data_IF_149484561610
#
_entry.id   IF_149484561610
#
_cell.length_a   1.000
_cell.length_b   1.000
_cell.length_c   1.000
_cell.angle_alpha   90.00
_cell.angle_beta   90.00
_cell.angle_gamma   90.00
#
_symmetry.space_group_name_H-M   'P 1'
#
loop_
_entity.id
_entity.type
_entity.pdbx_description
1 polymer ?
#
# COMPACT_ATOMS: atom_id res chain seq x y z
N UNK A 1 6.33 25.35 -0.16
CA UNK A 1 6.29 24.06 -1.04
C UNK A 1 7.78 23.74 -1.04
N UNK A 2 7.96 22.49 -0.82
CA UNK A 2 9.09 21.77 -1.16
C UNK A 2 9.40 21.33 -2.28
N UNK A 3 10.63 21.10 -2.86
CA UNK A 3 10.64 19.76 -4.35
C UNK A 3 10.64 18.75 -3.74
N UNK A 4 10.54 18.26 -2.43
CA UNK A 4 10.86 17.08 -1.63
C UNK A 4 9.62 16.38 -2.19
N UNK A 5 8.77 16.47 -1.93
CA UNK A 5 7.16 16.41 -1.81
C UNK A 5 6.92 15.49 -3.14
N UNK A 6 7.15 16.09 -4.26
CA UNK A 6 7.10 15.80 -6.27
C UNK A 6 8.03 15.08 -6.34
N UNK A 7 9.34 14.62 -5.42
CA UNK A 7 10.02 14.30 -5.85
C UNK A 7 9.73 12.24 -5.44
N UNK A 8 9.60 12.84 -3.87
CA UNK A 8 8.98 11.81 -3.21
C UNK A 8 8.07 11.14 -3.90
N UNK A 9 6.78 11.49 -4.59
CA UNK A 9 5.24 11.08 -5.44
C UNK A 9 6.34 10.29 -6.36
N UNK A 10 6.98 11.32 -7.23
CA UNK A 10 7.77 10.21 -8.28
C UNK A 10 8.32 8.75 -7.84
N UNK A 11 9.37 9.05 -6.37
CA UNK A 11 10.02 7.72 -6.67
C UNK A 11 9.45 6.74 -5.79
N UNK A 12 7.84 6.72 -5.64
CA UNK A 12 7.17 5.69 -5.18
C UNK A 12 6.32 5.51 -5.87
N UNK A 13 5.76 6.55 -6.87
CA UNK A 13 5.48 5.44 -8.47
C UNK A 13 6.46 4.80 -9.19
N UNK A 14 7.60 5.30 -9.28
CA UNK A 14 8.69 4.68 -10.13
C UNK A 14 8.84 3.24 -9.01
N UNK A 15 8.72 3.38 -7.71
CA UNK A 15 8.62 1.96 -7.10
C UNK A 15 7.58 0.97 -7.74
N UNK A 16 6.77 1.74 -7.76
CA UNK A 16 5.58 0.74 -8.23
C UNK A 16 5.62 0.03 -9.43
N UNK A 17 6.26 0.70 -10.68
CA UNK A 17 6.46 -0.02 -11.53
C UNK A 17 7.48 -1.23 -11.54
N UNK A 18 8.67 -0.36 -10.79
CA UNK A 18 9.89 -2.00 -10.57
C UNK A 18 9.08 -3.08 -10.18
N UNK A 19 8.32 -2.66 -8.86
CA UNK A 19 7.55 -3.95 -8.19
C UNK A 19 6.99 -5.00 -9.10
N UNK A 20 6.46 -4.47 -10.49
CA UNK A 20 6.00 -5.31 -11.45
C UNK A 20 6.63 -6.65 -11.93
N UNK A 21 8.12 -6.16 -11.84
CA UNK A 21 9.28 -6.80 -12.82
C UNK A 21 10.12 -7.55 -11.54
N UNK A 22 9.86 -7.27 -10.29
CA UNK A 22 10.75 -7.88 -9.19
C UNK A 22 9.95 -9.33 -7.74
N UNK A 23 10.28 -10.06 -7.98
CA UNK A 23 9.44 -10.71 -6.86
C UNK A 23 10.19 -9.97 -5.40
N UNK A 24 9.39 -10.54 -4.45
CA UNK A 24 9.34 -9.90 -2.82
C UNK A 24 10.92 -10.10 -2.41
N UNK A 25 11.55 -11.05 -2.38
CA UNK A 25 12.73 -11.85 -2.04
C UNK A 25 13.88 -10.68 -2.36
N UNK A 26 14.21 -10.62 -4.15
CA UNK A 26 14.44 -9.26 -4.56
C UNK A 26 14.45 -7.91 -3.78
N UNK A 27 13.66 -7.63 -3.98
CA UNK A 27 12.68 -6.43 -3.28
C UNK A 27 13.38 -5.88 -1.66
N UNK A 28 13.49 -6.74 -0.68
CA UNK A 28 13.89 -7.39 0.43
C UNK A 28 15.18 -6.78 0.58
N UNK A 29 15.81 -7.72 -0.50
CA UNK A 29 17.29 -8.02 -0.63
C UNK A 29 18.11 -6.79 -0.80
N UNK A 30 17.32 -5.72 -1.58
CA UNK A 30 17.21 -4.55 -1.83
C UNK A 30 17.41 -4.06 -1.13
N UNK A 31 16.57 -3.26 -0.16
CA UNK A 31 15.79 -2.47 0.83
C UNK A 31 17.08 -3.09 1.91
N UNK A 32 17.43 -4.01 2.04
CA UNK A 32 18.36 -4.22 3.32
C UNK A 32 20.12 -4.10 2.90
N UNK A 33 19.98 -4.45 1.74
CA UNK A 33 21.41 -3.61 0.58
C UNK A 33 21.60 -2.15 0.80
N UNK A 34 20.65 -1.22 1.05
CA UNK A 34 20.54 -0.12 1.07
C UNK A 34 20.02 0.40 2.60
N UNK A 35 20.02 -0.48 3.79
CA UNK A 35 20.20 -0.27 4.69
C UNK A 35 18.99 0.13 5.63
N UNK A 36 18.05 -0.44 4.84
CA UNK A 36 16.51 -0.82 5.15
C UNK A 36 16.13 -1.53 5.44
N UNK A 37 15.63 -1.56 6.81
CA UNK A 37 14.45 -3.20 6.87
C UNK A 37 13.30 -2.75 6.74
N UNK A 38 12.42 -3.92 6.31
CA UNK A 38 10.97 -3.95 5.86
C UNK A 38 10.62 -2.85 6.67
N UNK A 39 10.29 -3.15 7.88
CA UNK A 39 9.88 -2.52 9.14
C UNK A 39 9.55 -0.84 9.10
N UNK A 40 11.34 -0.53 8.70
CA UNK A 40 11.22 1.00 8.73
C UNK A 40 10.44 1.74 7.34
N UNK A 41 10.68 0.72 6.15
CA UNK A 41 9.83 1.23 4.90
C UNK A 41 8.34 0.90 4.87
N UNK A 42 7.63 0.49 5.74
CA UNK A 42 6.34 -0.13 5.62
C UNK A 42 5.56 1.20 6.75
N UNK A 43 6.40 1.37 7.85
CA UNK A 43 6.28 2.87 8.51
C UNK A 43 6.13 4.50 7.80
N UNK A 44 7.13 4.01 7.13
CA UNK A 44 7.24 5.02 5.85
C UNK A 44 6.55 4.88 4.95
N UNK A 45 5.43 4.05 4.35
CA UNK A 45 4.31 4.25 3.79
C UNK A 45 3.28 4.55 4.13
N UNK A 46 3.51 3.91 5.56
CA UNK A 46 2.13 4.39 6.52
C UNK A 46 2.52 5.62 6.86
N UNK A 47 3.29 6.43 7.25
CA UNK A 47 3.39 7.72 7.41
C UNK A 47 3.20 8.73 6.38
N UNK A 48 2.96 8.18 5.39
CA UNK A 48 2.74 9.32 4.21
C UNK A 48 1.27 8.94 4.10
N UNK A 49 0.57 8.18 4.01
CA UNK A 49 -0.85 8.33 4.15
C UNK A 49 -1.69 8.65 5.40
N UNK A 50 -0.99 9.01 6.14
CA UNK A 50 -1.37 9.60 7.61
C UNK A 50 -0.98 11.10 7.42
N UNK A 51 0.05 11.23 6.48
CA UNK A 51 -0.10 12.76 6.26
C UNK A 51 -0.84 13.67 5.08
N UNK A 52 -0.87 12.32 3.67
CA UNK A 52 -1.59 12.60 2.95
C UNK A 52 -3.41 12.22 3.22
N UNK A 53 -3.91 12.42 4.34
CA UNK A 53 -5.59 11.98 4.67
C UNK A 53 -6.36 12.26 3.76
N UNK A 54 -6.16 13.85 3.04
CA UNK A 54 -7.02 14.05 1.92
C UNK A 54 -6.26 13.99 0.65
N UNK A 55 -6.82 13.96 -0.81
CA UNK A 55 -6.09 14.19 -1.76
C UNK A 55 -5.75 15.42 -2.06
N UNK A 56 -4.28 15.42 -2.18
CA UNK A 56 -3.85 16.90 -2.61
C UNK A 56 -3.15 17.04 -4.04
N UNK A 57 -4.00 18.34 -4.73
CA UNK A 57 -3.69 18.55 -5.97
C UNK A 57 -2.02 18.51 -6.26
N UNK A 58 -1.61 18.94 -5.47
CA UNK A 58 0.02 19.40 -5.76
C UNK A 58 0.62 18.35 -5.91
N UNK A 59 0.51 16.80 -5.69
CA UNK A 59 0.92 15.38 -5.20
C UNK A 59 0.14 14.76 -5.57
N UNK A 60 -0.97 14.73 -6.80
CA UNK A 60 -2.59 13.90 -7.00
C UNK A 60 -2.51 12.50 -6.80
N UNK A 61 -0.55 11.74 -7.07
CA UNK A 61 -1.17 10.65 -7.13
C UNK A 61 -0.53 9.68 -5.72
N UNK A 62 0.32 10.60 -5.12
CA UNK A 62 0.84 10.40 -3.62
C UNK A 62 -0.07 9.18 -2.99
N UNK A 63 -1.32 9.14 -2.58
CA UNK A 63 -2.05 8.33 -2.04
C UNK A 63 -1.97 6.83 -2.77
N UNK A 64 -2.39 7.20 -3.89
CA UNK A 64 -2.63 5.93 -5.12
C UNK A 64 -0.81 5.04 -5.23
N UNK A 65 -0.13 5.86 -5.47
CA UNK A 65 0.92 4.89 -5.85
C UNK A 65 1.31 4.44 -4.06
N UNK A 66 1.00 4.64 -2.85
CA UNK A 66 1.37 4.18 -1.62
C UNK A 66 0.56 2.95 -1.69
N UNK A 67 -0.54 3.00 -2.20
CA UNK A 67 -1.60 1.77 -1.74
C UNK A 67 -1.26 0.76 -2.62
N UNK A 68 -1.29 1.23 -3.81
CA UNK A 68 -0.36 0.22 -4.75
C UNK A 68 0.29 -0.53 -4.38
N UNK A 69 1.56 0.41 -3.67
CA UNK A 69 2.89 -0.02 -3.00
C UNK A 69 2.25 -1.01 -1.87
N UNK A 70 1.85 -1.20 -1.25
CA UNK A 70 1.43 -1.83 0.03
C UNK A 70 0.57 -3.20 -0.94
N UNK A 71 -0.54 -2.79 -1.54
CA UNK A 71 -1.36 -3.83 -1.87
C UNK A 71 -0.25 -4.80 -2.22
N UNK A 72 0.91 -4.33 -3.15
CA UNK A 72 1.54 -5.31 -4.06
C UNK A 72 2.33 -5.98 -2.77
N UNK A 73 3.16 -5.37 -1.37
CA UNK A 73 3.58 -6.11 -0.52
C UNK A 73 2.61 -6.74 -0.07
N UNK A 74 1.56 -6.55 0.61
CA UNK A 74 0.58 -7.77 1.02
C UNK A 74 0.29 -8.84 0.30
N UNK A 75 0.11 -8.66 -1.27
CA UNK A 75 0.27 -10.40 -2.38
C UNK A 75 1.14 -10.39 -2.42
N UNK A 76 2.66 -10.53 -2.54
CA UNK A 76 3.29 -11.00 -3.32
C UNK A 76 4.02 -11.41 -2.18
N UNK A 77 3.79 -11.62 -0.67
CA UNK A 77 4.23 -11.96 0.88
C UNK A 77 3.74 -13.14 0.97
N UNK A 78 3.51 -14.31 0.38
CA UNK A 78 2.77 -15.07 0.29
C UNK A 78 3.12 -16.07 1.53
N UNK A 79 3.08 -16.54 3.12
CA UNK A 79 2.33 -17.77 3.74
C UNK A 79 3.58 -18.78 3.67
N UNK A 80 4.37 -18.30 3.99
CA UNK A 80 5.41 -20.10 4.44
C UNK A 80 5.44 -19.50 5.96
N UNK A 81 5.58 -18.57 6.61
CA UNK A 81 5.72 -18.23 8.11
C UNK A 81 5.46 -17.27 8.51
N UNK A 82 4.52 -17.28 9.68
CA UNK A 82 2.89 -16.60 10.17
C UNK A 82 3.89 -15.23 10.90
N UNK A 83 4.82 -14.12 10.19
CA UNK A 83 4.70 -12.48 10.42
C UNK A 83 5.39 -12.11 8.77
N UNK A 84 4.07 -11.47 8.23
CA UNK A 84 4.42 -11.09 7.19
C UNK A 84 4.04 -9.64 6.88
N UNK A 85 4.27 -9.18 5.83
CA UNK A 85 3.88 -7.75 5.72
C UNK A 85 2.37 -7.13 6.09
N UNK A 86 1.41 -8.03 6.04
CA UNK A 86 -0.02 -8.29 5.93
C UNK A 86 0.08 -7.94 7.60
N UNK A 87 0.38 -8.36 8.66
CA UNK A 87 0.60 -8.71 9.67
C UNK A 87 1.57 -7.16 10.48
N UNK A 88 2.43 -6.72 9.83
CA UNK A 88 2.97 -5.18 9.80
C UNK A 88 1.93 -4.19 9.86
N UNK A 89 1.20 -4.29 8.35
CA UNK A 89 0.38 -3.46 7.95
C UNK A 89 -0.90 -3.48 9.10
N UNK A 90 -1.52 -4.00 9.48
CA UNK A 90 -2.79 -4.29 10.57
C UNK A 90 -2.55 -3.56 11.65
N UNK A 91 -0.58 -3.92 12.32
CA UNK A 91 -0.34 -3.52 13.74
C UNK A 91 0.24 -2.02 13.70
N UNK A 92 0.39 -1.67 12.11
CA UNK A 92 0.39 0.02 12.14
C UNK A 92 -1.35 0.69 11.77
N UNK A 93 -1.92 0.00 11.41
CA UNK A 93 -3.40 0.54 11.33
C UNK A 93 -3.63 1.20 10.01
N UNK A 94 -3.02 -0.07 9.01
CA UNK A 94 -3.47 0.21 8.05
C UNK A 94 -5.00 -0.07 7.51
N UNK A 95 -5.97 -0.86 7.76
CA UNK A 95 -7.16 -0.98 7.76
C UNK A 95 -8.09 0.52 7.55
N UNK A 96 -7.73 0.92 8.75
CA UNK A 96 -8.84 2.70 9.14
C UNK A 96 -8.12 3.77 8.06
N UNK A 97 -6.85 3.06 7.69
CA UNK A 97 -6.49 4.54 6.94
C UNK A 97 -6.65 4.34 5.34
N UNK A 98 -6.92 2.70 4.84
CA UNK A 98 -7.87 2.65 3.87
C UNK A 98 -9.32 2.88 3.88
N UNK A 99 -9.79 2.27 4.91
CA UNK A 99 -11.38 3.08 4.87
C UNK A 99 -11.67 4.69 4.78
N UNK A 100 -10.34 5.36 5.60
CA UNK A 100 -10.54 6.56 5.11
C UNK A 100 -10.31 7.19 4.08
N UNK A 101 -9.27 6.48 3.36
CA UNK A 101 -9.17 6.92 1.70
C UNK A 101 -10.28 6.70 0.88
N UNK A 102 -11.13 5.38 1.14
CA UNK A 102 -12.36 5.02 0.54
C UNK A 102 -12.91 5.90 0.12
N UNK A 103 -13.93 6.99 1.49
CA UNK A 103 -14.39 7.56 1.67
C UNK A 103 -14.23 9.32 1.26
N UNK A 104 -12.88 9.12 1.14
CA UNK A 104 -12.18 10.98 0.07
C UNK A 104 -11.54 10.64 -0.89
N UNK A 105 -12.44 9.42 -2.17
CA UNK A 105 -11.04 9.11 -3.13
C UNK A 105 -11.43 10.81 -3.81
N UNK A 106 -10.73 10.61 -4.97
CA UNK A 106 -10.91 11.95 -5.73
C UNK A 106 -10.33 11.44 -7.23
N UNK A 107 -11.33 12.23 -8.33
CA UNK A 107 -10.92 12.37 -9.70
C UNK A 107 -9.47 12.56 -9.74
N UNK A 108 -8.66 13.47 -9.24
CA UNK A 108 -7.46 13.64 -9.16
C UNK A 108 -6.58 12.64 -9.33
N UNK A 109 -6.96 11.77 -8.41
CA UNK A 109 -5.99 10.84 -8.34
C UNK A 109 -6.22 9.21 -9.11
N UNK A 110 -7.27 9.86 -10.19
CA UNK A 110 -7.37 8.80 -11.35
C UNK A 110 -6.06 8.96 -12.72
N UNK A 111 -5.59 10.26 -12.37
CA UNK A 111 -4.77 10.34 -13.66
C UNK A 111 -3.37 10.09 -13.62
N UNK A 112 -2.57 10.28 -14.92
CA UNK A 112 -1.37 10.00 -14.52
C UNK A 112 -0.76 11.04 -14.08
N UNK A 113 -0.55 11.96 -15.51
CA UNK A 113 -0.23 13.76 -15.61
C UNK A 113 -1.04 14.36 -15.87
N UNK A 114 -0.65 15.77 -15.22
CA UNK A 114 -1.48 17.07 -15.40
C UNK A 114 -0.65 17.53 -16.60
N UNK A 115 -1.02 18.56 -17.68
CA UNK A 115 -1.17 19.51 -18.09
C UNK A 115 -2.01 21.02 -18.18
N UNK A 116 -1.34 21.85 -16.97
CA UNK A 116 -1.92 22.88 -16.02
C UNK A 116 -3.20 21.94 -15.31
N UNK A 117 -4.36 22.47 -16.16
CA UNK A 117 -5.51 21.88 -15.23
C UNK A 117 -6.40 20.65 -16.15
N UNK A 118 -5.65 20.58 -17.08
CA UNK A 118 -5.63 19.45 -18.11
C UNK A 118 -5.61 17.99 -17.77
N UNK A 119 -6.15 17.14 -16.81
CA UNK A 119 -5.97 15.96 -16.76
C UNK A 119 -5.15 14.84 -18.00
N UNK A 120 -4.61 14.51 -17.90
CA UNK A 120 -3.74 13.42 -19.24
C UNK A 120 -3.91 12.34 -19.28
N UNK A 121 -3.84 11.17 -19.22
CA UNK A 121 -4.36 9.68 -19.32
C UNK A 121 -4.72 9.14 -18.14
N UNK A 122 -6.00 8.67 -17.64
CA UNK A 122 -6.69 8.21 -17.21
C UNK A 122 -5.93 6.70 -16.69
N UNK A 123 -5.91 6.52 -15.57
CA UNK A 123 -5.49 5.29 -15.22
C UNK A 123 -6.71 3.74 -15.71
N UNK A 124 -6.29 3.03 -15.84
CA UNK A 124 -7.36 1.77 -16.53
C UNK A 124 -7.56 1.19 -15.34
N UNK A 125 -6.95 1.41 -14.26
CA UNK A 125 -7.75 0.82 -13.17
C UNK A 125 -8.18 1.60 -12.08
N UNK A 126 -9.32 1.74 -11.61
CA UNK A 126 -9.80 2.80 -10.51
C UNK A 126 -8.81 2.62 -9.15
N UNK A 127 -9.09 3.40 -9.21
CA UNK A 127 -8.54 4.10 -7.10
C UNK A 127 -9.17 3.17 -6.09
N UNK A 128 -10.33 3.14 -5.85
CA UNK A 128 -11.55 2.16 -5.48
C UNK A 128 -10.85 0.86 -5.45
N UNK A 129 -10.61 0.46 -6.98
CA UNK A 129 -10.74 -1.14 -6.93
C UNK A 129 -9.35 -1.42 -6.29
N UNK A 130 -8.22 -0.42 -6.01
CA UNK A 130 -7.02 -1.08 -5.64
C UNK A 130 -7.03 -0.94 -3.93
N UNK A 131 -7.95 0.01 -3.06
CA UNK A 131 -8.41 -0.03 -2.11
C UNK A 131 -9.11 -1.11 -1.33
N UNK A 132 -10.17 -1.49 -2.68
CA UNK A 132 -10.98 -2.53 -1.93
C UNK A 132 -9.95 -4.12 -2.05
N UNK A 133 -8.91 -4.10 -2.62
CA UNK A 133 -8.46 -5.03 -2.98
C UNK A 133 -7.63 -5.23 -1.85
N UNK A 134 -6.65 -3.56 -0.81
CA UNK A 134 -5.99 -3.85 -0.34
C UNK A 134 -6.83 -4.35 0.94
N UNK A 135 -8.17 -3.57 1.06
CA UNK A 135 -8.69 -4.09 2.19
C UNK A 135 -9.51 -5.72 2.44
N UNK A 136 -9.44 -6.04 1.22
CA UNK A 136 -9.67 -7.47 1.22
C UNK A 136 -8.37 -8.59 1.69
N UNK A 137 -7.38 -8.36 1.43
CA UNK A 137 -6.24 -8.51 1.42
C UNK A 137 -5.55 -8.86 3.26
N UNK A 138 -6.11 -7.58 3.68
CA UNK A 138 -5.83 -7.16 5.30
C UNK A 138 -7.54 -8.43 5.59
N UNK A 139 -8.23 -8.52 5.04
CA UNK A 139 -9.32 -9.17 6.28
C UNK A 139 -9.31 -10.83 6.01
N UNK A 140 -8.26 -11.15 5.02
CA UNK A 140 -8.24 -12.76 4.33
C UNK A 140 -7.02 -13.09 5.18
N UNK A 141 -6.01 -12.77 6.14
CA UNK A 141 -5.54 -13.48 7.12
C UNK A 141 -6.04 -13.37 8.66
N UNK A 142 -7.40 -12.72 8.81
CA UNK A 142 -8.30 -13.06 10.04
C UNK A 142 -8.79 -14.41 10.32
N UNK A 143 -9.29 -15.03 8.90
CA UNK A 143 -9.81 -16.77 9.14
C UNK A 143 -8.92 -17.42 8.98
N UNK A 144 -7.59 -17.62 9.47
CA UNK A 144 -6.69 -18.42 10.01
C UNK A 144 -6.55 -18.73 11.01
N UNK A 145 -6.91 -17.79 11.61
CA UNK A 145 -6.32 -17.15 13.53
C UNK A 145 -7.46 -18.09 14.00
N UNK A 146 -9.36 -18.17 13.69
CA UNK A 146 -10.40 -18.11 14.06
C UNK A 146 -10.14 -20.11 14.00
N UNK A 147 -10.10 -20.43 13.45
CA UNK A 147 -10.21 -22.02 13.49
C UNK A 147 -9.39 -23.30 14.19
N UNK A 148 -8.75 -22.76 15.03
CA UNK A 148 -7.45 -24.07 16.24
C UNK A 148 -8.58 -23.69 17.52
N UNK A 149 -9.65 -23.11 18.01
CA UNK A 149 -10.27 -23.61 19.35
C UNK A 149 -11.07 -24.47 19.62
N UNK A 150 -11.31 -25.55 19.18
CA UNK A 150 -12.78 -26.49 19.07
C UNK A 150 -12.46 -27.98 18.97
N UNK A 151 -11.24 -28.65 19.94
CA UNK A 151 -11.26 -29.80 19.33
C UNK A 151 -10.40 -30.80 20.85
N UNK A 152 -10.42 -30.38 22.35
CA UNK A 152 -10.72 -31.24 23.11
C UNK A 152 -11.59 -31.12 24.54
N UNK A 153 -12.58 -32.29 24.19
CA UNK A 153 -12.35 -32.93 25.48
C UNK A 153 -13.28 -34.05 25.79
N UNK A 154 -12.90 -35.19 25.75
CA UNK A 154 -13.31 -36.33 26.31
C UNK A 154 -14.18 -36.37 27.02
N UNK A 155 -15.10 -37.13 26.85
CA UNK A 155 -15.85 -38.75 27.81
C UNK A 155 -16.94 -39.35 26.91
#
# INVERSE_FOLDING_TARGET
MTGRDKILEVSVGLTTQICRFVDIEQFTAELRRAGLNERAYVERLVGILRQYRYPEIRVPRMRRFVVQQIAWLMTSSTRRDGGGFVDLLRELGMRQLLEAIAETTSEVECYHVFSGSVPIGKHRESFSAIVDTALQLLAAGQDTAGAGAGGESVS
#
